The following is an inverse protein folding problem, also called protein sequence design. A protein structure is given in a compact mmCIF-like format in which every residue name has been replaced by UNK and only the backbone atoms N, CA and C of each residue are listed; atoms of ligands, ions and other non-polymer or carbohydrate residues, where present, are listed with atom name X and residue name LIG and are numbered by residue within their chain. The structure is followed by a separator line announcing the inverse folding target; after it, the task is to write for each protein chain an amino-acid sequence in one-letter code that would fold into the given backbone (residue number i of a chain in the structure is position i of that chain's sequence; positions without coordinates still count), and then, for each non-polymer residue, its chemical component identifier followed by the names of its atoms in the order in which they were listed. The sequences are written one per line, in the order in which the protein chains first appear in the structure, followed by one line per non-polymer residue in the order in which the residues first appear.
data_IF_256021889190
#
_entry.id   IF_256021889190
#
_cell.length_a   1.000
_cell.length_b   1.000
_cell.length_c   1.000
_cell.angle_alpha   90.00
_cell.angle_beta   90.00
_cell.angle_gamma   90.00
#
_symmetry.space_group_name_H-M   'P 1'
#
loop_
_entity.id
_entity.type
_entity.pdbx_description
1 polymer ?
#
# COMPACT_ATOMS: atom_id res chain seq x y z
N UNK A 1 1.25 -20.07 2.13
CA UNK A 1 1.12 -18.26 2.57
C UNK A 1 2.60 -17.41 2.07
N UNK A 2 2.62 -17.16 0.73
CA UNK A 2 4.12 -16.97 0.30
C UNK A 2 4.34 -15.47 0.84
N UNK A 3 4.88 -15.22 1.95
CA UNK A 3 5.14 -14.16 2.15
C UNK A 3 6.27 -12.93 0.99
N UNK A 4 5.72 -12.63 0.11
CA UNK A 4 6.34 -11.67 -0.86
C UNK A 4 6.72 -10.65 -0.47
N UNK A 5 7.96 -10.60 0.45
CA UNK A 5 8.96 -9.17 0.61
C UNK A 5 9.68 -9.18 -0.80
N UNK A 6 9.06 -7.39 -1.20
CA UNK A 6 9.61 -7.39 -2.61
C UNK A 6 10.88 -6.94 -2.52
N UNK A 7 11.92 -7.97 -3.32
CA UNK A 7 13.10 -7.56 -3.04
C UNK A 7 13.68 -5.81 -3.65
N UNK A 8 12.74 -4.81 -4.08
CA UNK A 8 13.14 -4.35 -4.80
C UNK A 8 13.67 -2.65 -4.10
N UNK A 9 13.63 -2.73 -2.73
CA UNK A 9 13.72 -1.75 -1.43
C UNK A 9 14.68 -1.93 -0.67
N UNK A 10 15.31 -2.90 -0.60
CA UNK A 10 16.99 -3.42 -0.22
C UNK A 10 18.00 -2.99 -0.39
N UNK A 11 17.52 -2.53 -1.83
CA UNK A 11 18.71 -1.86 -2.62
C UNK A 11 18.69 -0.40 -2.86
N UNK A 12 17.58 0.50 -2.92
CA UNK A 12 17.44 1.87 -3.14
C UNK A 12 17.66 2.51 -2.18
N UNK A 13 17.63 2.53 -0.53
CA UNK A 13 17.34 3.52 -0.17
C UNK A 13 17.80 3.23 1.43
N UNK A 14 18.92 2.26 1.78
CA UNK A 14 19.72 1.79 2.78
C UNK A 14 18.87 1.06 4.08
N UNK A 15 17.37 0.69 3.47
CA UNK A 15 17.04 -0.63 4.07
C UNK A 15 16.23 0.27 5.53
N UNK A 16 15.32 1.83 5.06
CA UNK A 16 14.60 2.07 6.06
C UNK A 16 13.64 1.15 6.36
N UNK A 17 13.19 1.25 7.90
CA UNK A 17 12.64 0.23 8.68
C UNK A 17 11.14 0.88 8.31
N UNK A 18 10.86 1.87 8.54
CA UNK A 18 9.41 3.27 8.24
C UNK A 18 8.83 2.88 6.91
N UNK A 19 9.75 2.28 5.98
CA UNK A 19 9.10 2.13 4.58
C UNK A 19 9.20 0.56 4.29
N UNK A 20 8.91 -0.61 4.88
CA UNK A 20 9.30 -1.51 4.80
C UNK A 20 8.37 -3.36 4.00
N UNK A 21 6.86 -1.67 3.92
CA UNK A 21 5.19 -2.28 3.50
C UNK A 21 5.04 -1.34 2.89
N UNK A 22 4.18 -1.50 1.91
CA UNK A 22 3.29 -0.56 0.85
C UNK A 22 1.71 -1.30 0.98
N UNK A 23 0.73 -0.44 1.17
CA UNK A 23 -0.59 -1.09 1.19
C UNK A 23 -1.23 -0.19 -0.08
N UNK A 24 -2.18 -1.14 -0.69
CA UNK A 24 -3.31 -0.16 -1.49
C UNK A 24 -4.86 -1.02 -1.40
N UNK A 25 -5.73 0.47 -1.60
CA UNK A 25 -6.95 -0.53 -1.54
C UNK A 25 -7.48 -1.16 -3.13
N UNK A 26 -8.01 -2.45 -2.76
CA UNK A 26 -9.04 -3.33 -3.57
C UNK A 26 -10.17 -1.91 -4.47
N UNK A 27 -10.82 -1.46 -3.40
CA UNK A 27 -11.90 -0.35 -3.93
C UNK A 27 -11.27 0.58 -4.69
N UNK A 28 -9.51 1.00 -4.36
CA UNK A 28 -9.47 2.16 -5.19
C UNK A 28 -9.32 1.30 -6.50
N UNK A 29 -8.65 0.41 -6.84
CA UNK A 29 -8.07 -0.64 -8.36
C UNK A 29 -9.44 -0.43 -8.98
N UNK A 30 -10.56 -0.90 -8.65
CA UNK A 30 -11.38 -1.36 -8.90
C UNK A 30 -12.42 0.39 -9.82
N UNK A 31 -11.79 0.76 -9.10
CA UNK A 31 -12.34 2.41 -9.22
C UNK A 31 -11.61 3.04 -10.63
N UNK A 32 -10.57 2.71 -10.54
CA UNK A 32 -9.12 2.81 -12.19
C UNK A 32 -9.41 1.86 -12.68
N UNK A 33 -9.99 0.58 -12.37
CA UNK A 33 -10.39 -0.10 -13.87
C UNK A 33 -11.27 0.54 -14.36
N UNK A 34 -12.83 1.07 -13.51
CA UNK A 34 -13.76 1.33 -14.05
C UNK A 34 -13.96 2.67 -14.94
N UNK A 35 -12.61 3.44 -14.57
CA UNK A 35 -12.25 4.52 -14.75
C UNK A 35 -11.64 4.05 -16.56
N UNK A 36 -11.12 2.72 -16.77
CA UNK A 36 -10.81 2.88 -17.89
C UNK A 36 -9.01 2.51 -17.54
N UNK A 37 -8.28 2.36 -16.59
CA UNK A 37 -6.90 2.35 -15.99
C UNK A 37 -6.30 1.06 -16.22
N UNK A 38 -5.43 0.72 -16.73
CA UNK A 38 -5.06 -0.81 -16.85
C UNK A 38 -3.96 -0.60 -15.41
N UNK A 39 -4.74 -0.71 -14.50
CA UNK A 39 -4.26 -1.14 -12.95
C UNK A 39 -4.70 -3.26 -12.47
N UNK A 40 -4.04 -3.24 -12.19
CA UNK A 40 -4.53 -4.84 -11.43
C UNK A 40 -3.87 -5.11 -10.22
N UNK A 41 -4.46 -6.23 -9.43
CA UNK A 41 -3.17 -6.33 -8.03
C UNK A 41 -1.60 -6.23 -7.70
N UNK A 42 -1.20 -5.79 -7.56
CA UNK A 42 0.48 -5.75 -7.63
C UNK A 42 0.94 -4.84 -8.23
N UNK A 43 0.15 -4.09 -9.42
CA UNK A 43 0.87 -3.46 -10.39
C UNK A 43 1.29 -1.59 -10.11
N UNK A 44 0.53 -1.75 -8.77
CA UNK A 44 1.10 -0.02 -8.56
C UNK A 44 2.61 -0.49 -7.59
N UNK A 45 3.29 -1.34 -7.42
CA UNK A 45 4.24 -2.14 -6.32
C UNK A 45 3.80 -2.10 -4.91
N UNK A 46 2.68 -2.15 -4.01
CA UNK A 46 2.20 -3.34 -3.38
C UNK A 46 2.80 -3.97 -2.57
N UNK A 47 2.70 -4.20 -1.27
CA UNK A 47 2.82 -5.57 -0.52
C UNK A 47 1.71 -6.06 -0.12
N UNK A 48 0.58 -5.52 0.14
CA UNK A 48 -0.75 -5.43 0.42
C UNK A 48 -1.45 -5.24 0.13
N UNK A 49 -2.69 -5.38 -0.28
CA UNK A 49 -4.03 -4.99 -1.13
C UNK A 49 -4.64 -5.45 -0.04
N UNK A 50 -6.03 -4.64 0.50
CA UNK A 50 -6.64 -4.21 1.19
C UNK A 50 -7.83 -4.26 0.96
N UNK A 51 -8.98 -4.36 1.30
CA UNK A 51 -10.20 -3.95 1.30
C UNK A 51 -11.01 -3.79 2.57
N UNK A 52 -11.96 -2.82 2.77
CA UNK A 52 -12.96 -2.78 3.85
C UNK A 52 -12.50 -1.48 5.13
N UNK A 53 -11.36 -0.86 4.92
CA UNK A 53 -11.13 -0.07 5.51
C UNK A 53 -11.52 1.63 5.21
N UNK A 54 -11.82 2.48 6.21
CA UNK A 54 -11.94 3.77 5.93
C UNK A 54 -11.02 4.29 5.52
N UNK A 55 -10.34 4.72 4.30
CA UNK A 55 -9.26 5.49 3.96
C UNK A 55 -9.01 6.84 5.07
N UNK A 56 -10.37 7.45 5.55
CA UNK A 56 -10.13 8.72 6.77
C UNK A 56 -9.71 8.66 7.92
N UNK A 57 -9.79 6.99 7.88
CA UNK A 57 -9.63 6.31 8.86
C UNK A 57 -8.06 5.91 9.65
N UNK A 58 -7.20 5.96 8.58
CA UNK A 58 -5.60 5.57 8.22
C UNK A 58 -4.90 7.09 8.33
N UNK A 59 -4.84 7.66 9.76
CA UNK A 59 -3.81 8.36 9.66
C UNK A 59 -2.08 7.89 10.24
N UNK A 60 -1.27 8.46 9.97
CA UNK A 60 -0.10 8.40 10.53
C UNK A 60 0.11 7.80 12.11
N UNK A 61 0.67 7.03 12.31
CA UNK A 61 0.62 6.06 13.97
C UNK A 61 -0.37 5.48 14.06
N UNK A 62 -0.77 4.93 13.22
CA UNK A 62 -2.18 3.67 13.39
C UNK A 62 -0.95 2.27 13.54
N UNK A 63 -1.72 1.49 14.18
CA UNK A 63 -1.15 0.25 14.32
C UNK A 63 -2.17 -0.60 13.27
N UNK A 64 -1.53 -1.40 12.11
CA UNK A 64 -2.13 -2.68 11.87
C UNK A 64 -1.93 -3.58 12.26
N UNK A 65 -2.69 -5.07 12.27
CA UNK A 65 -2.12 -6.53 12.29
C UNK A 65 -2.75 -7.14 11.75
N UNK A 66 -1.58 -7.46 10.83
CA UNK A 66 -1.39 -8.10 9.64
C UNK A 66 -1.12 -9.78 9.63
N UNK A 67 -2.05 -10.64 10.25
CA UNK A 67 -1.22 -12.13 10.86
C UNK A 67 -0.46 -11.96 12.19
N UNK A 68 0.78 -12.52 11.80
CA UNK A 68 1.35 -12.36 13.14
C UNK A 68 2.12 -11.14 13.58
N UNK A 69 1.86 -10.18 12.15
CA UNK A 69 3.15 -9.11 12.18
C UNK A 69 1.86 -8.20 12.92
N UNK A 70 2.38 -6.83 13.00
CA UNK A 70 1.96 -5.56 13.51
C UNK A 70 2.79 -4.23 12.75
N UNK A 71 2.25 -3.71 12.04
CA UNK A 71 2.83 -2.64 10.96
C UNK A 71 2.21 -1.23 11.53
N UNK A 72 3.16 0.23 11.84
CA UNK A 72 2.84 0.92 11.64
C UNK A 72 2.79 1.78 10.82
N UNK A 73 1.56 2.37 10.65
CA UNK A 73 1.43 3.16 9.29
C UNK A 73 2.42 4.74 9.46
N UNK A 74 3.44 4.94 8.38
CA UNK A 74 4.37 5.21 8.89
C UNK A 74 4.19 6.81 8.00
N UNK A 75 3.36 6.93 6.82
CA UNK A 75 3.20 7.99 5.71
C UNK A 75 2.10 7.78 5.13
N UNK A 76 1.32 8.52 5.06
CA UNK A 76 0.04 8.12 3.33
C UNK A 76 0.83 9.01 2.29
N UNK A 77 0.80 8.48 1.22
CA UNK A 77 1.32 8.48 0.03
C UNK A 77 -0.19 9.35 -0.48
N UNK A 78 -0.43 10.48 -0.23
CA UNK A 78 -1.65 11.05 -1.10
C UNK A 78 -1.41 11.39 -2.48
N UNK A 79 -1.02 10.54 -3.70
CA UNK A 79 -0.88 11.26 -4.74
C UNK A 79 -2.01 11.88 -4.83
N UNK A 80 -1.29 12.91 -5.23
CA UNK A 80 -2.22 14.64 -5.78
C UNK A 80 -2.40 14.27 -7.48
N UNK A 81 -3.60 13.21 -7.21
CA UNK A 81 -4.57 12.67 -8.82
C UNK A 81 -5.45 14.71 -9.11
N UNK A 82 -4.60 15.60 -8.65
CA UNK A 82 -5.29 16.67 -9.64
C UNK A 82 -4.68 17.12 -11.02
N UNK A 83 -3.70 16.14 -11.30
CA UNK A 83 -3.44 16.59 -12.73
C UNK A 83 -2.83 15.18 -13.52
N UNK A 84 -3.81 14.58 -14.01
CA UNK A 84 -4.14 13.21 -15.27
C UNK A 84 -5.11 14.02 -16.25
#
# INVERSE_FOLDING_TARGET
MKETITSFRTEKREGDPGRAVNLFSLERIEQLQAEGHAIEVGSTGENLTIEGVDWDDLEVGIMLKVGRATVELSETLRALLEDW
#
